data_IF_289492394106
#
_entry.id   IF_289492394106
#
_cell.length_a   1.000
_cell.length_b   1.000
_cell.length_c   1.000
_cell.angle_alpha   90.00
_cell.angle_beta   90.00
_cell.angle_gamma   90.00
#
_symmetry.space_group_name_H-M   'P 1'
#
loop_
_entity.id
_entity.type
_entity.pdbx_description
1 polymer ?
#
# COMPACT_ATOMS: atom_id res chain seq x y z
N UNK A 1 15.00 8.70 2.72
CA UNK A 1 15.22 10.07 1.47
C UNK A 1 14.84 10.42 0.53
N UNK A 2 15.79 9.47 -0.27
CA UNK A 2 15.55 9.06 -1.28
C UNK A 2 14.42 8.57 -2.72
N UNK A 3 14.47 7.47 -1.51
CA UNK A 3 13.05 6.32 -2.07
C UNK A 3 11.94 7.00 -1.54
N UNK A 4 11.86 7.91 -0.96
CA UNK A 4 10.58 8.62 -0.49
C UNK A 4 10.26 9.55 -1.62
N UNK A 5 11.16 10.56 -2.20
CA UNK A 5 11.09 11.04 -3.21
C UNK A 5 10.75 10.79 -4.88
N UNK A 6 11.39 9.23 -4.74
CA UNK A 6 10.91 8.73 -6.01
C UNK A 6 9.69 8.02 -5.92
N UNK A 7 9.16 7.26 -4.99
CA UNK A 7 7.73 6.84 -4.79
C UNK A 7 6.99 8.24 -4.82
N UNK A 8 7.07 9.63 -4.54
CA UNK A 8 6.56 10.83 -4.73
C UNK A 8 6.31 11.20 -6.09
N UNK A 9 7.51 10.39 -6.83
CA UNK A 9 7.40 11.11 -7.84
C UNK A 9 6.42 10.25 -9.42
N UNK A 10 6.33 9.00 -8.76
CA UNK A 10 5.41 8.42 -9.44
C UNK A 10 4.27 8.86 -9.10
N UNK A 11 3.65 8.57 -7.82
CA UNK A 11 2.23 8.23 -7.31
C UNK A 11 1.39 10.06 -7.49
N UNK A 12 2.63 11.52 -7.48
CA UNK A 12 1.84 12.08 -8.55
C UNK A 12 1.30 12.52 -9.71
N UNK A 13 2.05 12.37 -10.41
CA UNK A 13 1.52 12.42 -12.01
C UNK A 13 -0.14 11.49 -11.95
N UNK A 14 0.00 9.90 -11.44
CA UNK A 14 -1.15 9.31 -11.50
C UNK A 14 -2.16 9.95 -10.69
N UNK A 15 -2.34 10.53 -9.38
CA UNK A 15 -3.25 11.44 -8.96
C UNK A 15 -3.42 12.23 -9.66
N UNK A 16 -2.48 13.33 -10.51
CA UNK A 16 -3.24 14.40 -10.91
C UNK A 16 -3.90 13.83 -12.02
N UNK A 17 -3.90 12.78 -12.87
CA UNK A 17 -4.83 11.86 -14.03
C UNK A 17 -5.91 11.46 -13.88
N UNK A 18 -5.98 11.02 -12.52
CA UNK A 18 -6.97 9.97 -12.10
C UNK A 18 -7.85 11.44 -11.35
N UNK A 19 -7.77 12.57 -11.08
CA UNK A 19 -8.45 13.34 -10.77
C UNK A 19 -8.46 14.12 -11.52
N UNK A 20 -8.21 14.50 -12.98
CA UNK A 20 -8.52 15.22 -14.10
C UNK A 20 -9.47 13.88 -14.77
N UNK A 21 -9.63 13.01 -14.76
CA UNK A 21 -10.10 11.77 -15.34
C UNK A 21 -11.78 12.03 -14.27
N UNK A 22 -11.44 12.01 -13.10
CA UNK A 22 -13.00 11.85 -12.03
C UNK A 22 -13.48 13.32 -12.31
N UNK A 23 -12.76 14.40 -12.51
CA UNK A 23 -13.40 15.89 -12.88
C UNK A 23 -14.39 15.95 -13.99
N UNK A 24 -14.06 15.23 -15.25
CA UNK A 24 -15.04 14.80 -16.32
C UNK A 24 -15.55 14.09 -16.44
N UNK A 25 -16.51 13.60 -14.54
CA UNK A 25 -17.18 12.38 -15.04
C UNK A 25 -16.94 11.37 -15.14
N UNK A 26 -16.25 11.14 -15.08
CA UNK A 26 -15.51 9.33 -15.04
C UNK A 26 -14.98 9.08 -13.82
N UNK A 27 -15.72 8.74 -13.07
CA UNK A 27 -15.32 8.25 -11.60
C UNK A 27 -14.31 6.74 -11.45
N UNK A 28 -14.79 5.59 -12.40
CA UNK A 28 -14.67 4.71 -12.33
C UNK A 28 -13.36 4.33 -13.37
N UNK A 29 -13.26 4.88 -13.94
CA UNK A 29 -12.20 5.35 -14.82
C UNK A 29 -11.14 5.55 -14.19
N UNK A 30 -10.81 6.59 -13.29
CA UNK A 30 -9.95 6.93 -12.38
C UNK A 30 -9.60 6.42 -11.36
N UNK A 31 -10.72 5.25 -10.65
CA UNK A 31 -10.35 4.29 -10.23
C UNK A 31 -9.76 3.43 -10.82
N UNK A 32 -9.66 2.96 -11.69
CA UNK A 32 -8.81 1.55 -12.26
C UNK A 32 -7.94 2.11 -12.84
N UNK A 33 -7.31 3.20 -13.07
CA UNK A 33 -6.39 3.76 -13.47
C UNK A 33 -5.78 3.89 -12.14
N UNK A 34 -6.14 4.71 -11.13
CA UNK A 34 -4.90 4.35 -10.32
C UNK A 34 -4.70 2.74 -9.89
N UNK A 35 -5.82 2.01 -9.79
CA UNK A 35 -5.49 0.52 -8.79
C UNK A 35 -4.53 -0.09 -9.95
N UNK A 36 -4.61 -0.03 -10.97
CA UNK A 36 -3.89 -0.12 -12.56
C UNK A 36 -2.28 -0.02 -12.40
N UNK A 37 -2.01 1.49 -12.28
CA UNK A 37 -0.66 1.55 -11.90
C UNK A 37 -0.28 1.28 -10.71
N UNK A 38 -0.95 0.78 -9.40
CA UNK A 38 -0.34 0.21 -8.27
C UNK A 38 -0.01 -1.12 -8.58
N UNK A 39 -0.85 -2.16 -9.18
CA UNK A 39 -0.66 -3.11 -9.52
C UNK A 39 0.90 -3.73 -10.84
N UNK A 40 0.65 -2.49 -11.45
CA UNK A 40 1.82 -2.48 -12.76
C UNK A 40 3.30 -2.38 -12.20
N UNK A 41 3.43 -1.20 -10.75
CA UNK A 41 5.00 -1.18 -9.60
C UNK A 41 5.09 -2.29 -9.30
N UNK A 42 4.23 -3.18 -8.60
CA UNK A 42 4.33 -4.31 -7.69
C UNK A 42 4.85 -5.57 -8.69
N UNK A 43 4.06 -5.47 -10.05
CA UNK A 43 4.03 -6.86 -10.89
C UNK A 43 5.50 -6.32 -12.09
N UNK A 44 5.78 -5.25 -11.96
CA UNK A 44 6.68 -5.21 -13.04
C UNK A 44 7.87 -4.38 -12.45
N UNK A 45 7.47 -2.92 -11.45
CA UNK A 45 8.39 -2.01 -11.25
C UNK A 45 9.39 -2.58 -10.04
N UNK A 46 8.80 -3.83 -9.04
CA UNK A 46 9.54 -4.23 -8.33
C UNK A 46 10.37 -5.46 -8.33
N UNK A 47 10.07 -5.97 -9.86
CA UNK A 47 10.83 -7.41 -10.03
C UNK A 47 11.57 -7.28 -11.07
N UNK A 48 11.45 -6.52 -12.03
CA UNK A 48 12.70 -5.74 -13.09
C UNK A 48 14.13 -5.58 -12.66
N UNK A 49 14.05 -4.39 -11.49
CA UNK A 49 15.03 -4.21 -11.28
C UNK A 49 16.08 -5.21 -10.32
N UNK A 50 15.45 -5.85 -9.60
CA UNK A 50 15.20 -7.55 -8.89
C UNK A 50 16.23 -8.58 -9.90
N UNK A 51 15.42 -8.86 -10.57
CA UNK A 51 15.82 -9.68 -11.60
C UNK A 51 17.18 -9.46 -12.09
N UNK A 52 17.34 -8.28 -12.65
CA UNK A 52 18.55 -7.56 -13.58
C UNK A 52 19.75 -7.60 -12.63
N UNK A 53 19.42 -6.88 -11.09
CA UNK A 53 20.70 -7.25 -10.31
C UNK A 53 20.89 -8.73 -9.81
N UNK A 54 20.09 -9.91 -9.79
CA UNK A 54 20.02 -11.12 -9.73
C UNK A 54 20.79 -11.56 -10.80
N UNK A 55 20.85 -11.08 -11.79
CA UNK A 55 21.48 -11.45 -12.91
C UNK A 55 22.74 -11.22 -13.26
N UNK A 56 22.98 -10.04 -12.79
CA UNK A 56 24.73 -9.18 -13.14
C UNK A 56 25.25 -10.02 -11.57
N UNK A 57 24.87 -9.78 -10.42
CA UNK A 57 25.64 -9.65 -9.22
C UNK A 57 25.28 -11.21 -8.33
N UNK A 58 24.38 -11.87 -8.87
CA UNK A 58 24.40 -13.22 -7.76
C UNK A 58 23.28 -12.99 -7.11
N UNK A 59 22.44 -14.07 -6.48
CA UNK A 59 21.58 -14.53 -5.45
C UNK A 59 21.51 -13.53 -4.08
N UNK A 60 21.20 -12.40 -3.75
CA UNK A 60 21.05 -11.53 -2.96
C UNK A 60 20.25 -12.24 -1.49
N UNK A 61 20.79 -12.35 -0.63
CA UNK A 61 19.98 -12.66 0.14
C UNK A 61 19.08 -12.07 1.29
N UNK A 62 17.57 -12.17 1.41
CA UNK A 62 16.70 -11.47 1.87
C UNK A 62 16.55 -11.54 3.28
N UNK A 63 17.11 -10.85 4.24
CA UNK A 63 17.10 -10.59 5.78
C UNK A 63 15.12 -10.33 6.05
N UNK A 64 14.69 -11.54 6.82
CA UNK A 64 12.80 -11.73 7.15
C UNK A 64 12.56 -11.24 8.12
N UNK A 65 13.61 -10.86 9.29
CA UNK A 65 13.17 -10.26 10.62
C UNK A 65 12.18 -9.30 10.39
N UNK A 66 10.98 -8.87 10.48
CA UNK A 66 10.03 -8.42 10.48
C UNK A 66 9.28 -8.15 9.00
N UNK A 67 9.34 -8.58 7.76
CA UNK A 67 8.76 -8.37 6.79
C UNK A 67 7.15 -9.09 6.92
N UNK A 68 7.27 -9.89 7.57
CA UNK A 68 5.72 -10.53 7.76
C UNK A 68 4.39 -9.78 8.58
N UNK A 69 5.31 -8.94 9.72
CA UNK A 69 4.25 -8.50 10.29
C UNK A 69 3.67 -7.28 9.37
N UNK A 70 4.59 -6.29 8.48
CA UNK A 70 4.30 -5.37 7.39
C UNK A 70 3.12 -5.72 6.57
N UNK A 71 4.05 -7.27 5.77
CA UNK A 71 2.78 -7.67 5.17
C UNK A 71 1.41 -8.41 5.50
N UNK A 72 1.17 -8.49 6.59
CA UNK A 72 0.11 -8.95 7.51
C UNK A 72 -0.89 -7.44 7.40
N UNK A 73 -0.32 -6.43 7.81
CA UNK A 73 -0.93 -5.04 8.04
C UNK A 73 -1.25 -4.18 6.66
N UNK A 74 -0.41 -4.71 5.58
CA UNK A 74 -0.87 -4.15 4.91
C UNK A 74 -1.94 -4.70 4.06
N UNK A 75 -2.36 -6.38 4.17
CA UNK A 75 -3.23 -7.25 3.45
C UNK A 75 -4.30 -7.07 4.51
N UNK A 76 -4.22 -6.99 5.39
CA UNK A 76 -5.51 -6.42 6.76
C UNK A 76 -5.99 -5.08 6.10
N UNK A 77 -5.19 -4.00 5.76
CA UNK A 77 -5.72 -2.43 5.33
C UNK A 77 -6.19 -2.51 3.87
N UNK A 78 -5.76 -3.62 2.91
CA UNK A 78 -5.98 -3.87 1.79
C UNK A 78 -7.80 -4.33 1.64
N UNK A 79 -7.67 -5.07 3.05
CA UNK A 79 -9.41 -5.93 2.80
C UNK A 79 -10.32 -5.19 3.29
N UNK A 80 -9.80 -4.29 4.74
CA UNK A 80 -10.80 -3.60 4.77
C UNK A 80 -11.47 -2.52 3.65
N UNK A 81 -10.61 -2.09 3.18
CA UNK A 81 -11.04 -0.92 1.82
C UNK A 81 -12.24 -1.45 0.92
N UNK A 82 -11.40 -2.52 0.43
CA UNK A 82 -12.63 -3.55 -0.20
C UNK A 82 -13.92 -3.67 0.05
N UNK A 83 -13.44 -4.21 1.40
CA UNK A 83 -15.31 -4.44 1.94
C UNK A 83 -15.90 -2.91 2.03
N UNK A 84 -15.27 -1.88 2.44
CA UNK A 84 -15.57 -0.71 2.72
C UNK A 84 -16.51 -0.43 1.42
N UNK A 85 -15.92 -0.73 0.39
CA UNK A 85 -16.21 -0.38 -1.27
C UNK A 85 -17.06 -1.64 -1.79
N UNK A 86 -17.39 -2.21 -1.22
CA UNK A 86 -18.49 -3.29 -1.54
C UNK A 86 -19.61 -3.31 -0.83
N UNK A 87 -19.77 -2.34 0.69
CA UNK A 87 -20.76 -2.17 1.62
C UNK A 87 -21.29 -1.06 0.82
N UNK A 88 -20.51 0.19 0.09
CA UNK A 88 -21.10 1.43 -0.64
C UNK A 88 -22.19 1.30 -2.18
N UNK A 89 -21.46 -0.22 -2.25
CA UNK A 89 -22.41 -0.92 -3.12
C UNK A 89 -21.63 0.07 -4.81
N UNK A 90 -20.50 -0.02 -4.84
CA UNK A 90 -19.18 0.65 -5.73
C UNK A 90 -19.47 1.88 -6.36
N UNK A 91 -20.18 2.41 -5.64
CA UNK A 91 -21.11 4.06 -5.28
C UNK A 91 -20.23 4.97 -4.62
N UNK A 92 -19.51 6.30 -5.66
CA UNK A 92 -19.00 7.03 -5.34
C UNK A 92 -19.60 7.78 -4.60
N UNK A 93 -19.97 7.63 -3.74
CA UNK A 93 -20.34 9.08 -2.52
C UNK A 93 -19.70 9.42 -1.45
N UNK A 94 -19.67 10.58 -1.14
CA UNK A 94 -18.78 11.68 -0.50
C UNK A 94 -18.56 11.03 1.38
N UNK A 95 -20.06 10.17 1.60
CA UNK A 95 -19.92 9.37 2.52
C UNK A 95 -18.42 8.11 2.41
N UNK A 96 -18.36 7.67 1.09
CA UNK A 96 -16.95 7.07 1.29
C UNK A 96 -15.92 7.56 1.15
N UNK A 97 -16.05 8.41 0.34
CA UNK A 97 -14.62 9.61 0.71
C UNK A 97 -14.12 9.67 2.28
N UNK A 98 -15.15 10.29 2.80
CA UNK A 98 -15.20 10.39 4.06
C UNK A 98 -13.82 8.92 5.29
N UNK A 99 -14.65 7.90 4.66
CA UNK A 99 -14.30 6.81 5.28
C UNK A 99 -13.31 6.28 4.59
N UNK A 100 -12.88 6.25 3.99
CA UNK A 100 -11.73 6.08 2.90
C UNK A 100 -10.79 6.98 3.70
N UNK A 101 -11.19 8.41 3.57
CA UNK A 101 -10.10 9.21 4.37
C UNK A 101 -9.48 9.24 5.82
N UNK A 102 -10.76 8.43 6.95
CA UNK A 102 -10.29 8.45 7.90
C UNK A 102 -9.71 6.65 8.12
N UNK A 103 -9.96 6.10 7.09
CA UNK A 103 -9.51 4.65 7.04
C UNK A 103 -7.68 4.81 6.93
N UNK A 104 -7.35 6.24 5.80
CA UNK A 104 -5.99 6.11 5.60
C UNK A 104 -5.07 7.06 6.84
N UNK A 105 -5.76 7.77 7.80
CA UNK A 105 -5.50 8.69 8.94
C UNK A 105 -5.41 7.22 9.67
N UNK A 106 -5.86 6.26 10.14
CA UNK A 106 -5.50 5.01 10.56
C UNK A 106 -4.71 4.31 10.54
N UNK A 107 -4.16 3.79 9.59
CA UNK A 107 -3.15 3.19 8.86
C UNK A 107 -1.81 3.85 8.62
N UNK A 108 -2.27 5.43 8.97
CA UNK A 108 -0.96 6.63 8.78
C UNK A 108 -0.27 6.03 10.45
N UNK A 109 -1.20 6.54 11.59
CA UNK A 109 -1.12 6.23 12.68
C UNK A 109 -0.95 4.98 12.90
N UNK A 110 -1.32 3.97 12.65
CA UNK A 110 -0.84 2.58 13.10
C UNK A 110 0.64 1.93 12.31
N UNK A 111 0.72 2.60 11.34
CA UNK A 111 1.73 2.46 10.56
C UNK A 111 3.18 3.57 11.42
N UNK A 112 3.09 4.29 11.79
CA UNK A 112 4.04 5.25 12.53
C UNK A 112 3.72 4.32 14.03
N UNK A 113 3.24 4.24 14.75
CA UNK A 113 3.18 3.25 16.02
C UNK A 113 4.16 1.95 15.68
N UNK A 114 4.31 1.58 14.93
CA UNK A 114 5.00 0.06 14.10
C UNK A 114 5.93 0.83 14.36
N UNK A 115 6.54 1.56 13.05
CA UNK A 115 8.16 2.14 13.24
C UNK A 115 8.64 2.51 14.06
N UNK A 116 7.55 3.53 15.09
CA UNK A 116 8.33 4.29 16.40
C UNK A 116 8.38 3.22 17.19
N UNK A 117 8.85 2.03 17.49
CA UNK A 117 9.53 1.11 18.49
C UNK A 117 7.98 1.14 19.45
N UNK A 118 7.27 1.85 19.79
CA UNK A 118 5.94 1.01 20.68
C UNK A 118 5.58 0.20 21.01
N UNK A 119 5.70 -0.87 19.73
CA UNK A 119 5.38 -2.13 19.94
C UNK A 119 6.01 -2.79 18.95
N UNK A 120 7.21 -3.51 19.43
CA UNK A 120 8.44 -4.44 18.77
C UNK A 120 7.35 -5.69 18.05
N UNK A 121 7.38 -6.01 16.99
CA UNK A 121 6.87 -7.09 16.68
C UNK A 121 7.67 -8.72 16.80
N UNK A 122 8.90 -8.57 17.77
CA UNK A 122 9.29 -9.77 18.36
C UNK A 122 8.96 -9.85 19.50
N UNK A 123 8.26 -9.17 20.51
CA UNK A 123 7.71 -8.98 21.50
C UNK A 123 5.53 -10.08 21.31
N UNK A 124 5.53 -9.83 19.99
CA UNK A 124 4.48 -10.46 20.21
C UNK A 124 4.44 -12.05 19.53
N UNK A 125 5.59 -11.71 18.73
CA UNK A 125 5.99 -13.60 18.74
C UNK A 125 6.51 -14.39 19.61
N UNK A 126 7.27 -13.80 20.11
CA UNK A 126 7.61 -14.32 21.40
C UNK A 126 6.29 -14.65 22.82
N UNK A 127 5.58 -13.84 22.33
CA UNK A 127 4.42 -14.18 23.38
C UNK A 127 2.98 -15.18 23.22
N UNK A 128 3.41 -15.90 21.75
CA UNK A 128 2.79 -16.74 20.93
C UNK A 128 3.39 -17.94 20.87
N UNK A 129 5.36 -17.91 21.39
CA UNK A 129 5.91 -19.21 21.48
C UNK A 129 5.64 -19.65 22.71
N UNK A 130 5.95 -19.09 23.78
CA UNK A 130 5.44 -19.18 25.75
C UNK A 130 4.26 -19.66 25.69
N UNK A 131 3.19 -19.91 24.51
CA UNK A 131 1.43 -20.43 25.11
C UNK A 131 2.02 -21.76 24.22
#
# INVERSE_FOLDING_TARGET
>A
MGLTFLAAGTSIPDLITSVLVARKGFGDMAVSSSVGSNIFDVAVGLPLPWLLSCMIYGPVKVSSSGMACSIFILFMMLLFVIITIALFRWRMNVGLAMVMFFLYFVFIACSLILEYEVVRCTDIINYLRLR
#
